data_IF_913839783512
#
_entry.id   IF_913839783512
#
_cell.length_a   1.000
_cell.length_b   1.000
_cell.length_c   1.000
_cell.angle_alpha   90.00
_cell.angle_beta   90.00
_cell.angle_gamma   90.00
#
_symmetry.space_group_name_H-M   'P 1'
#
loop_
_entity.id
_entity.type
_entity.pdbx_description
1 polymer ?
#
# COMPACT_ATOMS: atom_id res chain seq x y z
N UNK A 1 19.77 3.86 3.23
CA UNK A 1 19.61 4.82 4.24
C UNK A 1 18.76 5.94 3.38
N UNK A 2 17.22 6.17 4.31
CA UNK A 2 17.23 7.89 3.93
C UNK A 2 17.52 8.40 4.52
N UNK A 3 17.80 10.09 3.99
CA UNK A 3 18.51 10.85 4.82
C UNK A 3 17.37 11.83 5.92
N UNK A 4 17.59 12.19 7.09
CA UNK A 4 17.17 12.49 8.04
C UNK A 4 16.13 13.13 7.89
N UNK A 5 14.96 13.23 8.23
CA UNK A 5 13.52 14.13 7.65
C UNK A 5 13.76 16.01 7.16
N UNK A 6 14.73 16.72 7.87
CA UNK A 6 15.09 17.78 7.54
C UNK A 6 15.81 17.81 6.46
N UNK A 7 16.67 17.29 6.36
CA UNK A 7 17.38 16.99 4.98
C UNK A 7 16.62 16.72 3.64
N UNK A 8 15.72 15.70 3.76
CA UNK A 8 14.90 15.97 2.66
C UNK A 8 14.23 17.19 1.96
N UNK A 9 14.21 16.86 0.19
CA UNK A 9 13.83 17.94 -0.22
C UNK A 9 12.10 17.77 0.10
N UNK A 10 11.53 18.90 -0.03
CA UNK A 10 10.33 19.02 0.81
C UNK A 10 9.16 18.53 0.10
N UNK A 11 9.22 18.37 -1.57
CA UNK A 11 8.22 17.62 -2.44
C UNK A 11 8.18 16.42 -1.87
N UNK A 12 9.46 16.02 -1.54
CA UNK A 12 9.80 14.38 -1.25
C UNK A 12 9.17 14.04 0.02
N UNK A 13 9.48 14.77 1.32
CA UNK A 13 8.97 15.02 2.52
C UNK A 13 7.57 15.19 2.62
N UNK A 14 6.91 15.91 2.05
CA UNK A 14 5.34 15.93 1.40
C UNK A 14 4.69 14.97 1.21
N UNK A 15 5.32 14.45 0.23
CA UNK A 15 4.82 13.28 -0.92
C UNK A 15 4.89 11.88 0.03
N UNK A 16 5.72 11.63 0.37
CA UNK A 16 6.36 10.61 1.19
C UNK A 16 6.23 10.58 2.81
N UNK A 17 5.55 11.11 3.05
CA UNK A 17 4.81 12.03 5.29
C UNK A 17 5.19 10.39 5.46
N UNK A 18 5.84 9.52 6.36
CA UNK A 18 5.43 8.50 7.35
C UNK A 18 3.84 8.16 7.88
N UNK A 19 3.08 9.60 8.55
CA UNK A 19 2.00 9.66 9.16
C UNK A 19 0.73 9.31 7.94
N UNK A 20 0.77 10.11 6.83
CA UNK A 20 -0.27 9.88 5.20
C UNK A 20 0.20 8.54 4.62
N UNK A 21 1.59 8.37 4.53
CA UNK A 21 2.14 6.70 4.07
C UNK A 21 1.25 5.94 4.93
N UNK A 22 1.47 5.65 6.13
CA UNK A 22 0.95 5.01 7.60
C UNK A 22 -0.52 4.66 7.59
N UNK A 23 -1.39 5.72 7.24
CA UNK A 23 -2.97 5.86 6.93
C UNK A 23 -3.53 4.71 5.43
N UNK A 24 -2.53 5.48 4.62
CA UNK A 24 -3.11 4.25 3.19
C UNK A 24 -2.40 2.82 3.36
N UNK A 25 -1.39 2.86 4.17
CA UNK A 25 -0.99 0.94 4.65
C UNK A 25 -2.55 0.73 5.16
N UNK A 26 -2.81 1.47 6.44
CA UNK A 26 -4.08 1.16 7.79
C UNK A 26 -4.83 0.68 6.67
N UNK A 27 -5.49 1.81 5.82
CA UNK A 27 -7.03 1.37 5.47
C UNK A 27 -6.67 0.53 4.17
N UNK A 28 -5.68 0.18 3.05
CA UNK A 28 -5.12 -1.07 2.74
C UNK A 28 -5.61 -2.80 2.80
N UNK A 29 -4.94 -2.24 4.66
CA UNK A 29 -4.79 -3.71 5.83
C UNK A 29 -6.37 -4.35 6.07
N UNK A 30 -6.80 -2.52 6.44
CA UNK A 30 -8.45 -3.10 6.99
C UNK A 30 -9.21 -3.46 5.83
N UNK A 31 -9.01 -3.43 4.43
CA UNK A 31 -10.05 -3.55 3.43
C UNK A 31 -9.61 -5.18 3.11
N UNK A 32 -8.32 -5.31 2.94
CA UNK A 32 -7.80 -6.37 3.13
C UNK A 32 -8.62 -8.13 4.01
N UNK A 33 -8.22 -7.54 5.40
CA UNK A 33 -9.31 -7.84 6.62
C UNK A 33 -10.49 -8.05 6.08
N UNK A 34 -10.94 -7.01 6.00
CA UNK A 34 -12.49 -7.08 5.59
C UNK A 34 -12.88 -8.50 4.52
N UNK A 35 -12.37 -8.58 3.84
CA UNK A 35 -12.50 -9.62 2.89
C UNK A 35 -11.99 -11.03 3.01
N UNK A 36 -11.00 -11.37 3.52
CA UNK A 36 -10.16 -12.30 3.76
C UNK A 36 -10.18 -13.09 4.71
N UNK A 37 -10.81 -12.20 5.83
CA UNK A 37 -11.18 -12.52 7.09
C UNK A 37 -9.48 -12.77 8.10
N UNK A 38 -8.75 -12.36 7.40
CA UNK A 38 -6.99 -12.71 7.69
C UNK A 38 -6.22 -11.15 7.88
N UNK A 39 -4.81 -11.02 8.95
CA UNK A 39 -4.32 -9.91 8.70
C UNK A 39 -3.54 -9.69 7.59
N UNK A 40 -2.98 -8.67 7.25
CA UNK A 40 -2.22 -8.01 5.57
C UNK A 40 -1.19 -8.66 6.05
N UNK A 41 -0.52 -9.60 4.66
CA UNK A 41 0.44 -10.12 4.32
C UNK A 41 1.31 -9.01 4.43
N UNK A 42 2.81 -9.17 5.52
CA UNK A 42 3.81 -8.26 5.33
C UNK A 42 4.50 -8.23 3.89
N UNK A 43 4.49 -9.02 3.06
CA UNK A 43 5.37 -9.50 1.84
C UNK A 43 4.10 -8.03 0.84
N UNK A 44 3.07 -8.74 1.51
CA UNK A 44 2.32 -7.24 0.02
C UNK A 44 2.64 -5.64 0.63
N UNK A 45 2.76 -5.30 1.83
CA UNK A 45 3.34 -4.01 2.50
C UNK A 45 3.86 -3.31 1.34
N UNK A 46 5.29 -4.04 0.71
CA UNK A 46 6.07 -2.96 -0.10
C UNK A 46 5.02 -3.27 -1.33
N UNK A 47 4.44 -3.27 -2.20
CA UNK A 47 3.50 -3.17 -3.12
C UNK A 47 2.19 -1.83 -2.76
N UNK A 48 2.02 -1.79 -1.42
CA UNK A 48 1.10 -0.68 -1.42
C UNK A 48 1.50 0.50 -1.42
N UNK A 49 2.21 1.46 -1.40
CA UNK A 49 2.93 2.84 -1.53
C UNK A 49 2.99 2.85 -3.19
N UNK A 50 4.05 1.99 -3.85
CA UNK A 50 4.33 2.49 -4.90
C UNK A 50 3.24 2.67 -6.10
N UNK A 51 2.21 1.76 -5.60
CA UNK A 51 0.55 1.65 -6.48
C UNK A 51 -0.17 2.64 -6.58
N UNK A 52 -0.06 3.21 -5.01
CA UNK A 52 -1.11 4.40 -4.70
C UNK A 52 -0.01 5.51 -4.79
N UNK A 53 1.02 6.32 -4.63
CA UNK A 53 1.84 7.14 -4.80
C UNK A 53 2.09 7.66 -6.35
N UNK A 54 2.21 6.53 -7.23
CA UNK A 54 2.80 6.84 -8.39
C UNK A 54 0.73 7.24 -9.05
N UNK A 55 1.05 7.86 -9.68
CA UNK A 55 -0.25 8.98 -10.01
C UNK A 55 -1.00 8.24 -11.23
N UNK A 56 0.21 8.16 -11.94
CA UNK A 56 0.01 6.93 -13.60
C UNK A 56 -0.90 5.79 -13.02
N UNK A 57 0.08 5.21 -12.05
CA UNK A 57 -0.62 4.05 -11.46
C UNK A 57 -1.87 3.80 -10.86
N UNK A 58 -1.65 4.81 -10.44
CA UNK A 58 -3.19 5.24 -9.23
C UNK A 58 -4.44 5.15 -10.15
N UNK A 59 -3.86 6.45 -11.48
CA UNK A 59 -5.62 6.57 -11.70
C UNK A 59 -5.96 4.99 -12.93
N UNK A 60 -4.47 4.14 -12.74
CA UNK A 60 -5.18 2.55 -13.77
C UNK A 60 -5.50 1.73 -13.34
N UNK A 61 -5.41 1.81 -11.82
CA UNK A 61 -6.23 1.21 -10.92
C UNK A 61 -7.52 0.08 -10.95
N UNK A 62 -7.86 -0.62 -10.42
CA UNK A 62 -9.25 -0.82 -10.43
C UNK A 62 -10.27 -0.25 -9.87
N UNK A 63 -11.05 0.15 -10.86
CA UNK A 63 -12.12 1.03 -10.27
C UNK A 63 -13.19 0.39 -9.40
N UNK A 64 -13.34 -1.33 -9.51
CA UNK A 64 -14.53 -1.88 -8.94
C UNK A 64 -13.56 -3.21 -8.08
N UNK A 65 -14.36 -2.73 -6.83
CA UNK A 65 -13.62 -3.68 -5.56
C UNK A 65 -13.95 -5.27 -6.09
N UNK A 66 -14.33 -5.86 -7.05
CA UNK A 66 -14.35 -7.29 -7.06
C UNK A 66 -13.69 -7.76 -8.27
N UNK A 67 -12.58 -6.68 -8.67
CA UNK A 67 -11.57 -7.37 -9.41
C UNK A 67 -10.49 -8.03 -9.25
N UNK A 68 -9.32 -9.06 -9.37
CA UNK A 68 -8.42 -9.63 -9.23
C UNK A 68 -7.14 -8.43 -9.81
N UNK A 69 -5.75 -9.01 -9.14
CA UNK A 69 -4.67 -8.59 -9.78
C UNK A 69 -4.44 -9.15 -11.34
N UNK A 70 -4.50 -10.39 -11.76
CA UNK A 70 -5.05 -10.51 -12.50
C UNK A 70 -5.47 -10.26 -13.81
N UNK A 71 -7.11 -9.98 -13.72
CA UNK A 71 -7.95 -9.20 -14.48
C UNK A 71 -7.06 -7.92 -14.19
N UNK A 72 -7.02 -7.22 -13.78
CA UNK A 72 -6.72 -5.80 -13.76
C UNK A 72 -5.14 -5.62 -14.61
N UNK A 73 -4.50 -6.63 -14.23
CA UNK A 73 -2.81 -6.03 -15.05
C UNK A 73 -2.90 -6.96 -16.58
N UNK A 74 -4.18 -7.56 -16.98
CA UNK A 74 -4.13 -8.19 -18.06
C UNK A 74 -4.79 -6.79 -19.42
N UNK A 75 -5.78 -6.42 -18.42
CA UNK A 75 -5.75 -4.72 -19.26
C UNK A 75 -4.83 -3.53 -19.00
N UNK A 76 -3.67 -4.03 -18.50
CA UNK A 76 -2.66 -2.94 -18.04
C UNK A 76 -0.97 -3.24 -18.38
N UNK A 77 -1.19 -4.13 -19.40
CA UNK A 77 0.27 -4.95 -19.40
C UNK A 77 1.78 -4.23 -19.37
N UNK A 78 1.77 -2.72 -20.32
CA UNK A 78 2.94 -1.91 -20.19
C UNK A 78 2.95 -1.55 -18.36
N UNK A 79 2.14 -1.85 -17.72
CA UNK A 79 2.42 -1.15 -16.15
C UNK A 79 3.71 -1.95 -15.65
N UNK A 80 3.79 -3.49 -16.18
CA UNK A 80 4.92 -4.18 -15.89
C UNK A 80 6.07 -3.89 -15.76
N UNK A 81 6.45 -2.75 -17.08
CA UNK A 81 7.43 -2.07 -17.32
C UNK A 81 7.72 -1.06 -16.30
N UNK A 82 8.70 -1.37 -15.56
CA UNK A 82 8.91 -0.24 -14.35
C UNK A 82 8.11 -0.20 -13.14
N UNK A 83 7.72 -1.58 -12.99
CA UNK A 83 7.22 -1.93 -11.76
C UNK A 83 8.06 -2.34 -10.83
N UNK A 84 8.85 -3.12 -10.97
CA UNK A 84 9.51 -3.69 -10.35
C UNK A 84 10.80 -2.11 -9.55
N UNK A 85 11.18 -1.44 -10.49
CA UNK A 85 12.16 -0.73 -10.20
C UNK A 85 11.54 0.56 -9.13
N UNK A 86 10.12 0.58 -9.59
CA UNK A 86 9.29 1.72 -8.78
C UNK A 86 9.46 0.75 -7.09
N UNK A 87 8.53 -0.79 -7.03
CA UNK A 87 8.64 -0.89 -5.84
C UNK A 87 10.17 -1.08 -5.29
N UNK A 88 11.01 -1.44 -5.86
CA UNK A 88 12.48 -1.42 -5.44
C UNK A 88 12.96 0.23 -4.58
N UNK A 89 12.59 1.22 -5.62
CA UNK A 89 12.63 2.53 -4.58
C UNK A 89 11.99 2.67 -3.64
N UNK A 90 10.77 2.25 -3.66
CA UNK A 90 9.93 3.08 -2.61
C UNK A 90 10.22 1.54 -1.33
N UNK A 91 10.85 0.66 -1.20
CA UNK A 91 11.09 -0.21 -0.22
C UNK A 91 11.74 0.73 1.11
N UNK A 92 12.66 1.80 1.12
CA UNK A 92 13.09 2.27 2.20
C UNK A 92 11.93 3.14 2.98
N UNK A 93 11.03 3.88 1.93
CA UNK A 93 9.46 4.69 2.67
C UNK A 93 8.52 3.61 3.09
N UNK A 94 8.36 2.53 2.25
CA UNK A 94 7.71 1.22 3.41
C UNK A 94 8.70 1.11 4.50
N UNK A 95 9.51 0.96 4.72
CA UNK A 95 10.04 0.51 6.31
C UNK A 95 9.75 1.28 7.15
N UNK A 96 10.13 2.88 6.76
CA UNK A 96 9.63 3.98 7.55
C UNK A 96 8.33 4.20 7.98
N UNK A 97 7.16 4.13 7.15
CA UNK A 97 6.11 4.12 7.42
C UNK A 97 5.81 3.26 8.50
N UNK A 98 6.18 1.81 8.24
CA UNK A 98 5.92 0.90 9.06
C UNK A 98 6.58 0.92 10.24
N UNK A 99 7.93 1.54 10.50
CA UNK A 99 8.26 1.88 12.15
C UNK A 99 7.03 2.90 12.29
N UNK A 100 6.83 3.90 11.83
CA UNK A 100 6.45 5.19 12.31
C UNK A 100 5.07 4.36 12.87
N UNK A 101 4.05 3.47 12.51
CA UNK A 101 3.13 3.10 12.43
C UNK A 101 3.35 2.45 13.89
N UNK A 102 4.03 1.23 13.77
CA UNK A 102 4.53 0.48 15.04
C UNK A 102 4.78 1.21 16.21
N UNK A 103 5.38 2.02 16.17
CA UNK A 103 6.15 3.41 17.10
C UNK A 103 4.65 4.69 17.36
N UNK A 104 4.09 4.48 16.90
CA UNK A 104 2.45 5.12 17.22
C UNK A 104 1.27 4.13 17.58
N UNK A 105 1.34 3.10 17.73
CA UNK A 105 0.53 2.17 18.24
C UNK A 105 -0.79 1.94 17.41
N UNK A 106 -0.36 2.34 15.51
CA UNK A 106 -1.30 2.29 14.52
C UNK A 106 -1.48 0.64 14.20
N UNK A 107 -0.50 -0.14 14.00
CA UNK A 107 -0.56 -1.75 13.54
C UNK A 107 0.63 -2.48 14.23
N UNK A 108 0.06 -3.54 14.37
CA UNK A 108 1.81 -4.82 14.67
C UNK A 108 2.00 -6.05 13.93
N UNK A 109 2.83 -6.33 14.02
CA UNK A 109 3.09 -7.37 13.02
C UNK A 109 3.03 -8.90 13.86
N UNK A 110 2.11 -9.52 13.57
CA UNK A 110 1.07 -10.86 14.19
C UNK A 110 2.73 -12.30 14.32
N UNK A 111 1.97 -13.28 14.75
CA UNK A 111 3.35 -14.25 14.77
C UNK A 111 3.51 -14.66 13.18
N UNK A 112 2.68 -14.35 12.45
CA UNK A 112 2.55 -14.68 10.95
C UNK A 112 2.92 -13.94 9.69
N UNK A 113 3.34 -13.66 10.50
CA UNK A 113 4.10 -11.97 9.82
C UNK A 113 3.04 -11.29 9.00
N UNK A 114 1.73 -11.38 9.55
CA UNK A 114 0.74 -10.31 9.28
C UNK A 114 0.52 -9.06 9.94
N UNK A 115 0.20 -7.89 8.79
CA UNK A 115 -0.14 -6.70 9.22
C UNK A 115 -1.51 -6.61 10.38
N UNK A 116 -1.76 -6.47 12.01
CA UNK A 116 -2.46 -6.38 12.72
C UNK A 116 -2.75 -4.52 12.80
N UNK A 117 -3.95 -4.42 13.00
CA UNK A 117 -4.36 -3.05 12.75
C UNK A 117 -4.98 -2.41 14.00
N UNK A 118 -3.87 -1.74 14.75
CA UNK A 118 -4.60 -1.16 16.41
C UNK A 118 -6.18 -0.49 15.91
N UNK A 119 -7.30 -1.16 16.84
CA UNK A 119 -8.12 0.69 17.21
C UNK A 119 -7.78 1.85 17.22
N UNK A 120 -8.31 2.58 16.35
CA UNK A 120 -8.21 4.13 16.83
C UNK A 120 -9.64 4.68 17.18
N UNK A 121 -9.45 5.78 18.02
CA UNK A 121 -10.47 6.59 18.75
C UNK A 121 -11.41 7.88 17.40
N UNK A 122 -10.06 8.26 16.27
CA UNK A 122 -10.70 9.16 16.19
C UNK A 122 -10.77 8.99 14.12
N UNK A 123 -11.79 9.09 13.43
CA UNK A 123 -11.53 8.83 12.33
C UNK A 123 -10.40 10.23 11.26
N UNK A 124 -9.79 9.52 10.33
CA UNK A 124 -9.31 10.41 9.92
C UNK A 124 -9.88 11.38 8.80
N UNK A 125 -10.05 12.39 9.01
CA UNK A 125 -10.74 13.62 8.45
C UNK A 125 -9.82 14.09 6.86
N UNK A 126 -10.12 14.54 5.92
CA UNK A 126 -9.70 15.38 4.59
C UNK A 126 -10.33 16.29 3.73
N UNK A 127 -10.36 17.32 3.47
CA UNK A 127 -11.11 18.06 2.48
C UNK A 127 -10.02 17.30 0.99
N UNK A 128 -9.31 17.01 1.37
CA UNK A 128 -8.17 17.48 -0.15
C UNK A 128 -8.49 16.21 -0.69
N UNK A 129 -8.77 16.23 -2.41
CA UNK A 129 -9.46 15.48 -2.99
C UNK A 129 -8.54 14.26 -3.89
N UNK A 130 -6.88 14.82 -3.29
CA UNK A 130 -5.82 14.23 -3.69
C UNK A 130 -5.30 12.74 -2.73
N UNK A 131 -5.17 13.01 -1.88
CA UNK A 131 -5.49 12.30 -0.38
C UNK A 131 -6.56 11.27 -0.03
N UNK A 132 -7.87 11.66 -0.39
CA UNK A 132 -9.41 11.08 -0.48
C UNK A 132 -8.72 10.03 -1.52
N UNK A 133 -8.07 9.85 -3.30
CA UNK A 133 -8.31 9.92 -4.51
C UNK A 133 -7.48 8.46 -3.38
N UNK A 134 -6.78 8.70 -2.88
CA UNK A 134 -5.43 8.09 -2.61
C UNK A 134 -5.75 6.58 -1.84
N UNK A 135 -7.19 7.21 -0.15
CA UNK A 135 -7.52 6.37 0.47
C UNK A 135 -8.11 5.26 -0.39
N UNK A 136 -9.06 6.12 -1.13
CA UNK A 136 -10.22 4.70 -1.65
C UNK A 136 -9.53 4.21 -2.35
N UNK A 137 -8.30 4.55 -3.20
CA UNK A 137 -7.31 3.33 -3.99
C UNK A 137 -6.70 2.09 -3.07
N UNK A 138 -6.42 2.70 -2.21
CA UNK A 138 -6.33 1.68 -1.11
C UNK A 138 -6.70 0.47 -0.27
N UNK A 139 -8.33 0.94 -0.36
CA UNK A 139 -9.18 0.16 -0.16
C UNK A 139 -9.39 -0.40 -1.03
N UNK A 140 -9.92 -0.12 -2.47
CA UNK A 140 -9.66 -1.24 -3.32
C UNK A 140 -8.55 -1.98 -3.69
N UNK A 141 -7.27 -1.53 -3.08
CA UNK A 141 -5.90 -2.63 -3.63
C UNK A 141 -6.04 -3.54 -2.80
N UNK A 142 -6.39 -3.16 -1.41
CA UNK A 142 -6.57 -3.81 -0.27
C UNK A 142 -8.18 -5.38 -0.58
N UNK A 143 -8.84 -4.83 -1.12
CA UNK A 143 -9.72 -5.59 -1.29
C UNK A 143 -9.38 -6.86 -2.58
N UNK A 144 -8.70 -6.43 -3.72
CA UNK A 144 -8.31 -6.71 -4.78
C UNK A 144 -6.98 -7.85 -4.27
N UNK A 145 -6.38 -7.48 -3.64
CA UNK A 145 -4.94 -8.47 -2.96
C UNK A 145 -5.68 -9.43 -2.24
N UNK A 146 -6.91 -9.42 -1.13
CA UNK A 146 -7.22 -10.49 -0.63
C UNK A 146 -7.96 -11.21 -1.49
N UNK A 147 -8.15 -11.03 -2.60
CA UNK A 147 -9.16 -11.76 -4.27
C UNK A 147 -8.25 -12.65 -5.14
N UNK A 148 -7.00 -12.28 -4.78
CA UNK A 148 -6.04 -12.76 -5.81
C UNK A 148 -5.31 -14.03 -5.09
N UNK A 149 -5.09 -14.66 -3.97
CA UNK A 149 -4.42 -15.37 -3.77
C UNK A 149 -3.67 -15.14 -2.44
N UNK A 150 -2.45 -16.01 -2.66
CA UNK A 150 -0.92 -15.81 -2.03
C UNK A 150 -0.28 -14.91 -2.08
N UNK A 151 0.19 -13.95 -1.29
CA UNK A 151 1.71 -13.09 -1.33
C UNK A 151 2.27 -13.41 -2.95
N UNK A 152 2.69 -15.11 -2.72
CA UNK A 152 3.65 -15.60 -3.63
C UNK A 152 3.09 -15.19 -5.16
N UNK A 153 1.50 -15.43 -5.47
CA UNK A 153 0.52 -15.34 -6.92
C UNK A 153 0.49 -14.14 -7.22
N UNK A 154 0.46 -13.04 -5.95
CA UNK A 154 0.29 -11.95 -6.62
C UNK A 154 1.60 -10.71 -7.42
N UNK A 155 2.86 -11.51 -6.96
CA UNK A 155 4.31 -10.83 -7.41
C UNK A 155 4.03 -11.80 -8.67
N UNK A 156 3.98 -13.16 -8.17
CA UNK A 156 3.99 -14.00 -9.75
C UNK A 156 3.29 -13.44 -11.18
N UNK A 157 2.33 -12.83 -10.80
CA UNK A 157 1.05 -12.05 -11.67
C UNK A 157 1.55 -10.63 -12.12
N UNK A 158 2.65 -10.09 -11.47
CA UNK A 158 2.74 -8.38 -11.14
C UNK A 158 4.27 -8.90 -11.90
N UNK A 159 4.96 -10.11 -12.18
CA UNK A 159 6.43 -10.32 -12.65
C UNK A 159 7.27 -9.71 -12.02
N UNK A 160 7.26 -9.93 -10.80
CA UNK A 160 8.08 -8.79 -10.00
C UNK A 160 8.68 -10.88 -8.97
N UNK A 161 9.84 -10.18 -9.26
CA UNK A 161 10.40 -11.13 -7.83
C UNK A 161 10.48 -11.24 -6.60
N UNK A 162 10.00 -12.34 -5.45
CA UNK A 162 9.91 -11.03 -4.25
C UNK A 162 11.48 -11.11 -3.10
#
# INVERSE_FOLDING_TARGET
MLPNWEERPEITANLVNPAFCSEIMRVAAIAYKEESKNNFPFALSVLVLPLILNNTIRLRLPKNKSNTVHGWINQNEDLKIGLANSITGFIPFTRETIMFAITHNSLSIDENGGIDIKPRRKRFKTDNEEIISCLKKAEVIGKVFAKSGTPLTVYSILGIKP
#
